data_IF_134771777317
#
_entry.id   IF_134771777317
#
_cell.length_a   1.000
_cell.length_b   1.000
_cell.length_c   1.000
_cell.angle_alpha   90.00
_cell.angle_beta   90.00
_cell.angle_gamma   90.00
#
_symmetry.space_group_name_H-M   'P 1'
#
loop_
_entity.id
_entity.type
_entity.pdbx_description
1 polymer ?
#
# COMPACT_ATOMS: atom_id res chain seq x y z
N UNK A 1 0.98 -6.83 -18.35
CA UNK A 1 0.76 -7.05 -16.77
C UNK A 1 1.19 -7.51 -16.22
N UNK A 2 2.16 -7.69 -15.21
CA UNK A 2 3.13 -8.43 -14.26
C UNK A 2 2.26 -8.65 -12.95
N UNK A 3 1.55 -8.12 -12.96
CA UNK A 3 0.22 -8.18 -11.83
C UNK A 3 1.09 -7.94 -10.26
N UNK A 4 2.14 -7.48 -10.46
CA UNK A 4 2.80 -7.73 -8.61
C UNK A 4 2.65 -6.12 -8.06
N UNK A 5 2.56 -5.74 -6.78
CA UNK A 5 2.47 -4.71 -6.28
C UNK A 5 3.33 -4.61 -5.36
N UNK A 6 3.96 -3.24 -4.99
CA UNK A 6 5.10 -2.98 -4.14
C UNK A 6 4.95 -2.09 -3.80
N UNK A 7 5.82 -1.49 -2.85
CA UNK A 7 6.01 -0.28 -1.90
C UNK A 7 6.97 0.79 -3.19
N UNK A 8 6.41 1.80 -3.05
CA UNK A 8 7.67 2.93 -3.31
C UNK A 8 7.47 4.27 -2.62
N UNK A 9 8.39 4.01 -1.93
CA UNK A 9 8.90 5.08 -0.91
C UNK A 9 9.29 6.52 -2.11
N UNK A 10 9.64 6.69 -2.80
CA UNK A 10 10.53 7.42 -3.91
C UNK A 10 9.55 8.24 -4.87
N UNK A 11 8.20 7.58 -4.83
CA UNK A 11 6.71 8.28 -5.84
C UNK A 11 7.80 7.92 -7.30
N UNK A 12 8.46 7.39 -7.87
CA UNK A 12 9.00 7.57 -8.79
C UNK A 12 8.60 6.23 -10.38
N UNK A 13 8.25 5.54 -9.50
CA UNK A 13 7.79 4.12 -10.31
C UNK A 13 6.80 4.47 -11.21
N UNK A 14 6.91 3.43 -12.11
CA UNK A 14 6.47 3.42 -13.40
C UNK A 14 5.25 2.79 -13.40
N UNK A 15 3.81 2.53 -13.48
CA UNK A 15 2.71 2.12 -13.19
C UNK A 15 1.92 2.78 -12.52
N UNK A 16 0.95 2.11 -12.60
CA UNK A 16 -0.45 2.28 -11.28
C UNK A 16 -0.04 2.42 -9.96
N UNK A 17 -0.24 3.58 -9.38
CA UNK A 17 0.02 3.67 -8.10
C UNK A 17 -1.00 4.31 -7.71
N UNK A 18 -1.39 4.45 -6.16
CA UNK A 18 -2.18 4.67 -5.11
C UNK A 18 -1.27 4.98 -3.81
N UNK A 19 -1.77 6.64 -3.17
CA UNK A 19 -1.29 6.83 -1.94
C UNK A 19 -2.06 6.27 -0.87
N UNK A 20 -1.83 6.27 0.49
CA UNK A 20 -2.58 6.01 1.56
C UNK A 20 -1.74 7.05 2.51
N UNK A 21 -2.56 7.74 3.23
CA UNK A 21 -2.30 8.78 4.44
C UNK A 21 -1.74 7.98 5.66
N UNK A 22 -0.62 8.62 6.22
CA UNK A 22 0.53 7.93 6.61
C UNK A 22 0.01 7.67 8.21
N UNK A 23 -1.72 7.00 8.82
CA UNK A 23 -1.37 6.74 9.89
C UNK A 23 -2.01 5.16 9.91
N UNK A 24 -2.46 4.73 10.76
CA UNK A 24 -2.61 2.80 10.86
C UNK A 24 -4.03 3.01 10.87
N UNK A 25 -4.88 3.83 11.33
CA UNK A 25 -6.25 4.07 10.75
C UNK A 25 -6.77 4.11 9.64
N UNK A 26 -5.98 5.09 8.22
CA UNK A 26 -5.84 4.74 7.26
C UNK A 26 -5.46 3.57 6.34
N UNK A 27 -4.77 2.89 7.01
CA UNK A 27 -4.17 1.16 6.42
C UNK A 27 -5.46 0.56 6.79
N UNK A 28 -5.48 0.02 8.19
CA UNK A 28 -6.93 -0.58 8.62
C UNK A 28 -7.90 -0.75 7.46
N UNK A 29 -8.40 0.93 7.31
CA UNK A 29 -9.76 1.49 6.45
C UNK A 29 -9.36 1.00 5.12
N UNK A 30 -8.41 0.99 4.66
CA UNK A 30 -7.80 0.68 3.15
C UNK A 30 -7.63 -1.20 2.92
N UNK A 31 -7.53 -1.36 3.69
CA UNK A 31 -6.94 -3.31 4.21
C UNK A 31 -8.27 -3.90 3.90
N UNK A 32 -9.53 -3.20 4.81
CA UNK A 32 -10.74 -3.99 5.38
C UNK A 32 -11.96 -3.64 4.40
N UNK A 33 -11.62 -2.69 3.60
CA UNK A 33 -12.02 -2.47 2.23
C UNK A 33 -11.80 -2.66 0.83
N UNK A 34 -11.04 -3.18 0.73
CA UNK A 34 -10.02 -3.60 -0.86
C UNK A 34 -9.94 -2.82 -1.37
N UNK A 35 -9.59 -1.58 -0.69
CA UNK A 35 -9.57 -0.10 -1.65
C UNK A 35 -8.19 -0.25 -2.27
N UNK A 36 -6.95 -0.99 -2.05
CA UNK A 36 -6.15 -0.50 -2.67
C UNK A 36 -5.87 -1.22 -3.79
N UNK A 37 -6.99 -2.93 -3.38
CA UNK A 37 -7.21 -3.51 -4.52
C UNK A 37 -7.90 -3.50 -5.74
N UNK A 38 -9.16 -2.73 -5.34
CA UNK A 38 -9.88 -1.61 -6.25
C UNK A 38 -8.50 -1.06 -6.54
N UNK A 39 -8.40 -0.05 -6.34
CA UNK A 39 -7.58 1.18 -6.98
C UNK A 39 -6.22 0.60 -7.73
N UNK A 40 -5.48 -0.65 -7.31
CA UNK A 40 -4.59 -0.84 -8.14
C UNK A 40 -5.29 -1.84 -9.55
N UNK A 41 -6.44 -2.60 -9.53
CA UNK A 41 -7.40 -3.43 -10.23
C UNK A 41 -6.75 -5.10 -10.31
N UNK A 42 -5.60 -5.08 -8.69
CA UNK A 42 -5.31 -6.53 -8.61
C UNK A 42 -5.55 -7.05 -7.41
N UNK A 43 -5.17 -8.12 -7.07
CA UNK A 43 -5.15 -8.55 -5.66
C UNK A 43 -3.95 -8.21 -4.62
N UNK A 44 -3.54 -7.94 -3.20
CA UNK A 44 -2.66 -7.52 -2.87
C UNK A 44 -2.56 -8.85 -1.95
N UNK A 45 -0.62 -8.95 -1.88
CA UNK A 45 -0.34 -9.85 -0.96
C UNK A 45 -0.45 -8.91 0.23
N UNK A 46 -0.41 -10.23 1.46
CA UNK A 46 -0.21 -9.96 2.92
C UNK A 46 1.91 -9.01 3.06
N UNK A 47 2.14 -9.66 2.28
CA UNK A 47 3.27 -9.13 2.37
C UNK A 47 3.15 -7.57 2.15
N UNK A 48 2.79 -6.90 1.17
CA UNK A 48 2.69 -5.50 1.22
C UNK A 48 2.34 -4.69 2.62
N UNK A 49 0.95 -5.64 3.16
CA UNK A 49 0.26 -5.06 3.96
C UNK A 49 1.21 -4.96 5.42
N UNK A 50 2.12 -6.20 5.48
CA UNK A 50 3.12 -5.90 6.86
C UNK A 50 4.33 -4.74 6.08
N UNK A 51 4.66 -4.52 4.69
CA UNK A 51 5.70 -3.69 4.30
C UNK A 51 5.06 -2.13 5.07
N UNK A 52 3.91 -2.04 4.56
CA UNK A 52 3.50 -0.79 4.68
C UNK A 52 3.48 -0.57 5.96
N UNK A 53 2.75 -1.72 6.97
CA UNK A 53 2.95 -1.46 8.33
C UNK A 53 4.09 -0.86 8.89
N UNK A 54 5.27 -1.69 8.87
CA UNK A 54 6.56 -1.54 9.01
C UNK A 54 7.13 0.10 8.66
N UNK A 55 6.14 0.88 7.43
CA UNK A 55 6.86 2.26 7.39
C UNK A 55 6.28 3.32 8.26
N UNK A 56 4.77 3.02 8.53
CA UNK A 56 4.45 3.76 9.46
C UNK A 56 4.90 3.51 10.28
N UNK A 57 5.47 2.48 10.59
CA UNK A 57 5.94 2.44 12.20
C UNK A 57 7.59 2.73 12.56
N UNK A 58 8.34 3.23 11.26
CA UNK A 58 9.48 3.80 11.29
C UNK A 58 9.19 5.45 11.03
N UNK A 59 8.09 5.52 10.49
CA UNK A 59 8.36 7.01 10.70
C UNK A 59 7.39 7.72 11.77
N UNK A 60 7.15 7.00 12.42
CA UNK A 60 6.36 7.60 13.82
C UNK A 60 7.46 7.34 14.54
N UNK A 61 8.43 7.71 14.73
CA UNK A 61 9.76 7.34 15.48
C UNK A 61 10.95 8.92 14.91
#
# INVERSE_FOLDING_TARGET
>A
PEGKVSLDVTGKRSGRGVYICPTEECLEKAVKGRQLERSLETKIGEDVFVDLKRVLDEQSL
#
